data_IF_704244130862
#
_entry.id   IF_704244130862
#
_cell.length_a   1.000
_cell.length_b   1.000
_cell.length_c   1.000
_cell.angle_alpha   90.00
_cell.angle_beta   90.00
_cell.angle_gamma   90.00
#
_symmetry.space_group_name_H-M   'P 1'
#
loop_
_entity.id
_entity.type
_entity.pdbx_description
1 polymer ?
#
# COMPACT_ATOMS: atom_id res chain seq x y z
N UNK A 1 -0.53 6.41 13.72
CA UNK A 1 0.31 7.58 12.72
C UNK A 1 0.25 5.79 11.94
N UNK A 2 0.97 4.88 12.03
CA UNK A 2 1.23 4.01 10.53
C UNK A 2 -0.05 3.33 10.09
N UNK A 3 -0.99 3.17 11.01
CA UNK A 3 -2.10 2.45 10.71
C UNK A 3 -3.02 2.97 9.64
N UNK A 4 -2.98 4.40 10.02
CA UNK A 4 -3.78 5.17 9.26
C UNK A 4 -2.66 5.62 8.21
N UNK A 5 -1.91 5.75 7.90
CA UNK A 5 -0.84 5.65 6.80
C UNK A 5 -1.19 4.56 5.78
N UNK A 6 -0.74 3.86 6.80
CA UNK A 6 -1.20 2.29 5.72
C UNK A 6 -2.46 2.53 4.85
N UNK A 7 -3.37 2.80 6.06
CA UNK A 7 -4.96 2.61 5.00
C UNK A 7 -5.49 3.52 3.95
N UNK A 8 -4.57 5.06 3.99
CA UNK A 8 -4.81 5.88 3.38
C UNK A 8 -3.81 5.44 2.32
N UNK A 9 -3.04 5.13 2.01
CA UNK A 9 -1.49 4.37 1.11
C UNK A 9 -2.84 3.29 0.52
N UNK A 10 -3.57 2.14 0.68
CA UNK A 10 -4.18 1.39 0.16
C UNK A 10 -5.42 1.40 -0.58
N UNK A 11 -5.98 3.00 0.07
CA UNK A 11 -7.17 3.73 -0.20
C UNK A 11 -6.51 4.80 -1.49
N UNK A 12 -5.44 4.88 -1.64
CA UNK A 12 -5.34 5.91 -3.02
C UNK A 12 -4.67 5.55 -4.21
N UNK A 13 -4.48 6.67 -5.32
CA UNK A 13 -4.46 6.09 -6.34
C UNK A 13 -2.67 6.05 -6.22
N UNK A 14 -2.39 5.42 -5.40
CA UNK A 14 -0.91 4.41 -5.70
C UNK A 14 -0.92 3.48 -5.12
N UNK A 15 -2.09 2.62 -4.91
CA UNK A 15 -2.77 1.17 -5.06
C UNK A 15 -3.01 0.89 -6.18
N UNK A 16 -2.43 -0.20 -6.97
CA UNK A 16 -3.26 -0.60 -8.19
C UNK A 16 -4.44 -1.05 -7.68
N UNK A 17 -5.40 -1.11 -7.71
CA UNK A 17 -6.81 -1.60 -7.64
C UNK A 17 -6.99 -2.61 -8.73
N UNK A 18 -6.18 -2.61 -9.67
CA UNK A 18 -6.37 -3.53 -11.13
C UNK A 18 -5.60 -4.57 -10.73
N UNK A 19 -4.40 -4.70 -10.79
CA UNK A 19 -2.86 -5.62 -11.38
C UNK A 19 -2.35 -5.68 -10.10
N UNK A 20 -2.92 -4.68 -8.71
CA UNK A 20 -2.17 -5.09 -7.27
C UNK A 20 -1.10 -4.62 -7.41
N UNK A 21 -0.84 -4.91 -6.01
CA UNK A 21 0.81 -3.35 -5.45
C UNK A 21 0.48 -2.28 -5.32
N UNK A 22 1.88 -1.77 -5.23
CA UNK A 22 1.72 -0.12 -4.98
C UNK A 22 2.74 0.07 -6.31
N UNK A 23 2.24 1.62 -6.91
CA UNK A 23 3.26 2.44 -7.67
C UNK A 23 4.46 2.69 -6.92
N UNK A 24 5.90 3.49 -7.76
CA UNK A 24 6.51 3.63 -6.81
C UNK A 24 6.47 5.23 -6.12
N UNK A 25 5.27 6.01 -6.60
CA UNK A 25 5.46 7.41 -5.96
C UNK A 25 4.43 8.06 -6.93
N UNK A 26 3.65 9.09 -6.38
CA UNK A 26 2.83 9.95 -6.85
C UNK A 26 3.45 10.99 -7.37
N UNK A 27 2.69 11.79 -8.67
CA UNK A 27 2.86 13.12 -8.98
C UNK A 27 2.30 14.09 -8.21
N UNK A 28 1.23 13.91 -7.51
CA UNK A 28 0.68 14.66 -6.96
C UNK A 28 1.21 14.83 -5.23
N UNK A 29 0.78 15.82 -4.31
CA UNK A 29 0.70 15.43 -3.15
C UNK A 29 -0.10 14.81 -2.06
N UNK A 30 -1.71 14.71 -3.08
CA UNK A 30 -3.04 13.87 -2.32
C UNK A 30 -2.72 12.35 -2.71
N UNK A 31 -2.23 12.17 -3.83
CA UNK A 31 -1.54 10.18 -3.84
C UNK A 31 -2.41 10.09 -4.67
N UNK A 32 -3.20 10.71 -6.00
CA UNK A 32 -4.15 10.38 -6.86
C UNK A 32 -3.51 9.97 -8.23
N UNK A 33 -2.11 10.49 -8.35
CA UNK A 33 -1.75 10.03 -9.51
C UNK A 33 -0.11 9.67 -9.88
N UNK A 34 -0.39 8.51 -9.72
CA UNK A 34 0.73 7.57 -9.50
C UNK A 34 1.72 7.79 -10.88
N UNK A 35 3.46 7.15 -10.68
CA UNK A 35 3.82 7.15 -11.63
C UNK A 35 4.08 5.39 -11.67
N UNK A 36 3.73 5.07 -12.84
CA UNK A 36 3.06 4.09 -12.98
C UNK A 36 3.90 2.65 -13.03
N UNK A 37 5.65 2.98 -12.84
CA UNK A 37 6.62 2.36 -12.29
C UNK A 37 6.17 1.21 -11.12
N UNK A 38 6.84 0.31 -11.20
CA UNK A 38 6.40 -0.48 -9.40
C UNK A 38 8.16 -1.37 -9.35
N UNK A 39 8.38 -1.02 -8.11
CA UNK A 39 9.97 -1.62 -7.64
C UNK A 39 9.37 -2.12 -6.96
N UNK A 40 10.26 -3.80 -7.21
CA UNK A 40 10.62 -4.89 -5.97
C UNK A 40 10.70 -4.63 -4.46
N UNK A 41 11.51 -3.74 -4.08
CA UNK A 41 12.17 -3.65 -2.85
C UNK A 41 10.67 -2.44 -2.69
N UNK A 42 10.45 -1.76 -2.93
CA UNK A 42 9.02 -0.87 -2.21
C UNK A 42 7.95 -2.43 -2.16
N UNK A 43 7.41 -3.34 -2.88
CA UNK A 43 6.63 -4.17 -2.61
C UNK A 43 6.59 -5.29 -1.46
N UNK A 44 8.11 -5.91 -1.51
CA UNK A 44 8.96 -6.38 -0.39
C UNK A 44 8.59 -5.47 1.18
N UNK A 45 8.85 -4.40 1.31
CA UNK A 45 9.19 -3.27 2.26
C UNK A 45 7.43 -3.01 3.05
N UNK A 46 6.53 -3.21 1.81
CA UNK A 46 5.21 -2.48 1.86
C UNK A 46 4.55 -4.41 2.59
N UNK A 47 4.60 -5.56 2.08
CA UNK A 47 4.10 -6.76 2.39
C UNK A 47 4.08 -6.95 3.72
N UNK A 48 5.51 -6.53 3.87
CA UNK A 48 5.71 -7.08 5.50
C UNK A 48 5.28 -6.13 6.36
N UNK A 49 4.59 -4.74 6.06
CA UNK A 49 4.54 -3.78 7.11
C UNK A 49 2.98 -3.71 6.85
N UNK A 50 2.16 -4.30 5.83
CA UNK A 50 0.69 -4.87 6.02
C UNK A 50 0.97 -6.06 7.11
N UNK A 51 1.36 -6.68 6.36
CA UNK A 51 1.39 -8.47 7.23
C UNK A 51 1.52 -7.72 9.13
N UNK A 52 2.55 -7.04 9.65
CA UNK A 52 2.69 -6.51 10.75
C UNK A 52 1.32 -6.04 11.28
N UNK A 53 0.87 -5.07 10.43
CA UNK A 53 -0.67 -4.51 10.99
C UNK A 53 -1.37 -5.21 11.37
N UNK A 54 -1.50 -6.35 10.13
CA UNK A 54 -2.71 -7.66 10.33
C UNK A 54 -2.43 -7.94 11.25
N UNK A 55 -1.19 -8.46 12.15
CA UNK A 55 -0.72 -9.10 12.73
C UNK A 55 -1.02 -8.91 14.40
N UNK A 56 -1.25 -7.33 14.72
CA UNK A 56 -1.34 -6.64 15.86
C UNK A 56 -2.34 -6.40 15.74
N UNK A 57 -2.90 -6.21 14.28
CA UNK A 57 -4.97 -5.62 14.59
C UNK A 57 -6.20 -6.51 14.47
N UNK A 58 -5.55 -7.59 13.46
CA UNK A 58 -6.30 -8.72 13.31
C UNK A 58 -7.47 -8.50 12.13
N UNK A 59 -7.00 -7.18 11.52
CA UNK A 59 -8.13 -6.60 10.51
C UNK A 59 -7.52 -6.79 9.14
N UNK A 60 -8.25 -7.66 8.49
CA UNK A 60 -8.39 -8.62 7.57
C UNK A 60 -8.27 -7.35 6.49
N UNK A 61 -8.89 -6.71 6.42
CA UNK A 61 -8.26 -5.47 5.17
C UNK A 61 -6.66 -5.42 5.45
N UNK A 62 -5.59 -5.70 6.31
CA UNK A 62 -4.12 -5.40 5.91
C UNK A 62 -3.52 -6.63 5.64
N UNK A 63 -4.07 -7.80 5.45
CA UNK A 63 -4.08 -9.05 4.94
C UNK A 63 -4.45 -8.93 3.39
N UNK A 64 -5.72 -8.84 2.94
CA UNK A 64 -5.90 -8.23 1.58
C UNK A 64 -5.06 -7.84 0.81
N UNK A 65 -4.78 -6.28 1.47
CA UNK A 65 -3.87 -5.50 1.41
C UNK A 65 -2.10 -5.75 0.59
N UNK A 66 -1.65 -7.28 1.18
CA UNK A 66 -0.57 -7.73 1.87
C UNK A 66 -0.25 -8.89 0.29
N UNK A 67 -1.68 -9.00 0.19
CA UNK A 67 -1.78 -10.44 -1.17
C UNK A 67 -1.44 -10.33 -2.41
#
# INVERSE_FOLDING_TARGET
MALHTLKMMARGGIHDHIAKGFHRYSTDQFWHVPHFEKMLYDQGQLAVSYLDAYQVTKDSFYADVAQ
#
